data_IF_320079908479
#
_entry.id   IF_320079908479
#
_cell.length_a   1.000
_cell.length_b   1.000
_cell.length_c   1.000
_cell.angle_alpha   90.00
_cell.angle_beta   90.00
_cell.angle_gamma   90.00
#
_symmetry.space_group_name_H-M   'P 1'
#
loop_
_entity.id
_entity.type
_entity.pdbx_description
1 polymer ?
#
# COMPACT_ATOMS: atom_id res chain seq x y z
N UNK A 1 -0.09 -10.42 -1.27
CA UNK A 1 0.09 -9.69 -2.02
C UNK A 1 -1.12 -9.88 -3.20
N UNK A 2 -2.05 -8.61 -3.61
CA UNK A 2 -3.19 -8.31 -4.64
C UNK A 2 -2.73 -7.75 -5.70
N UNK A 3 -2.00 -8.35 -6.98
CA UNK A 3 -1.77 -7.95 -7.88
C UNK A 3 -2.84 -7.00 -8.99
N UNK A 4 -3.84 -6.84 -8.46
CA UNK A 4 -4.32 -6.36 -9.32
C UNK A 4 -4.53 -4.51 -9.38
N UNK A 5 -4.84 -3.78 -10.11
CA UNK A 5 -5.04 -2.49 -10.54
C UNK A 5 -6.15 -2.09 -11.88
N UNK A 6 -7.03 -1.38 -11.63
CA UNK A 6 -8.09 -0.86 -12.74
C UNK A 6 -7.23 -0.04 -13.45
N UNK A 7 -5.96 0.37 -13.28
CA UNK A 7 -4.93 1.23 -14.23
C UNK A 7 -3.83 1.11 -13.36
N UNK A 8 -3.09 1.08 -14.55
CA UNK A 8 -1.33 1.08 -14.10
C UNK A 8 -0.86 2.66 -14.17
N UNK A 9 -0.37 3.22 -12.97
CA UNK A 9 0.27 4.27 -13.22
C UNK A 9 1.67 4.43 -13.97
N UNK A 10 2.34 5.65 -14.30
CA UNK A 10 3.23 5.76 -15.38
C UNK A 10 3.97 5.43 -14.51
N UNK A 11 4.53 5.29 -13.42
CA UNK A 11 5.98 5.10 -12.61
C UNK A 11 5.76 3.97 -11.89
N UNK A 12 4.55 3.50 -11.53
CA UNK A 12 4.53 2.33 -10.96
C UNK A 12 5.40 0.56 -11.67
N UNK A 13 6.23 0.17 -10.86
CA UNK A 13 7.33 -0.73 -11.05
C UNK A 13 6.69 -1.93 -10.36
N UNK A 14 5.93 -1.74 -9.38
CA UNK A 14 5.27 -3.31 -8.82
C UNK A 14 4.63 -3.75 -9.57
N UNK A 15 4.57 -5.47 -9.52
CA UNK A 15 4.14 -6.08 -10.01
C UNK A 15 2.52 -5.95 -10.05
N UNK A 16 1.80 -5.47 -10.98
CA UNK A 16 0.45 -5.21 -11.00
C UNK A 16 -0.25 -5.65 -12.28
N UNK A 17 -1.50 -6.59 -12.57
CA UNK A 17 -2.35 -6.79 -13.73
C UNK A 17 -3.55 -5.87 -13.90
N UNK A 18 -3.85 -4.79 -14.93
CA UNK A 18 -4.96 -4.09 -15.51
C UNK A 18 -5.71 -4.98 -15.53
N UNK A 19 -7.15 -5.43 -14.40
CA UNK A 19 -8.05 -5.99 -15.06
C UNK A 19 -9.07 -5.65 -14.32
N UNK A 20 -10.30 -5.63 -15.33
CA UNK A 20 -11.94 -5.41 -14.29
C UNK A 20 -12.48 -7.67 -14.42
N UNK A 21 -12.15 -8.21 -14.39
CA UNK A 21 -12.63 -9.91 -14.62
C UNK A 21 -12.16 -10.16 -13.39
N UNK A 22 -13.71 -9.83 -13.15
CA UNK A 22 -14.21 -10.73 -11.83
C UNK A 22 -14.04 -12.27 -11.46
N UNK A 23 -13.99 -13.12 -13.04
CA UNK A 23 -13.77 -14.07 -12.33
C UNK A 23 -12.19 -14.41 -12.25
N UNK A 24 -10.99 -13.57 -12.92
CA UNK A 24 -9.94 -13.92 -12.61
C UNK A 24 -9.30 -13.37 -11.38
N UNK A 25 -9.91 -12.67 -10.72
CA UNK A 25 -9.91 -12.10 -9.43
C UNK A 25 -10.03 -12.95 -8.33
N UNK A 26 -11.82 -13.79 -8.79
CA UNK A 26 -12.00 -14.59 -7.76
C UNK A 26 -11.05 -16.17 -8.13
N UNK A 27 -10.69 -16.80 -9.11
CA UNK A 27 -9.64 -17.50 -9.37
C UNK A 27 -8.51 -17.42 -8.47
N UNK A 28 -7.62 -16.09 -8.54
CA UNK A 28 -6.66 -15.96 -7.71
C UNK A 28 -6.84 -15.87 -6.44
N UNK A 29 -7.87 -15.45 -5.77
CA UNK A 29 -8.20 -15.55 -4.55
C UNK A 29 -8.36 -16.93 -3.93
N UNK A 30 -8.82 -17.35 -4.56
CA UNK A 30 -9.23 -19.31 -4.38
C UNK A 30 -7.95 -19.66 -4.35
N UNK A 31 -6.80 -19.40 -5.20
CA UNK A 31 -5.38 -19.62 -5.39
C UNK A 31 -4.69 -19.31 -4.16
N UNK A 32 -4.92 -17.75 -3.67
CA UNK A 32 -4.07 -17.76 -2.79
C UNK A 32 -4.67 -18.41 -1.22
N UNK A 33 -5.95 -18.54 -1.65
CA UNK A 33 -6.54 -19.33 -0.26
C UNK A 33 -5.79 -20.81 0.13
N UNK A 34 -5.70 -21.63 -1.06
CA UNK A 34 -4.89 -22.68 -0.94
C UNK A 34 -3.78 -22.68 -0.41
N UNK A 35 -2.75 -21.72 -1.12
CA UNK A 35 -1.53 -21.33 -1.15
C UNK A 35 -1.38 -21.21 0.83
N UNK A 36 -2.04 -20.23 1.27
CA UNK A 36 -2.38 -19.84 2.65
C UNK A 36 -2.71 -21.60 3.60
N UNK A 37 -3.77 -22.07 3.04
CA UNK A 37 -3.76 -23.51 3.53
C UNK A 37 -2.37 -25.16 3.28
N UNK A 38 -1.99 -24.48 2.50
CA UNK A 38 -0.03 -24.95 2.68
C UNK A 38 0.40 -24.95 3.57
N UNK A 39 0.92 -23.45 3.55
CA UNK A 39 1.62 -22.90 4.22
C UNK A 39 1.34 -22.38 5.45
N UNK A 40 -0.27 -22.47 6.10
CA UNK A 40 0.00 -22.49 7.45
C UNK A 40 0.26 -23.47 8.78
N UNK A 41 -0.17 -24.96 8.51
CA UNK A 41 0.27 -25.63 8.74
C UNK A 41 1.97 -25.64 9.68
N UNK A 42 2.45 -25.26 8.53
CA UNK A 42 4.16 -25.13 8.68
C UNK A 42 4.37 -24.09 9.70
N UNK A 43 3.33 -22.84 10.23
CA UNK A 43 3.29 -21.89 10.86
C UNK A 43 3.02 -21.99 12.38
N UNK A 44 2.70 -23.28 12.61
CA UNK A 44 1.53 -23.39 13.90
C UNK A 44 2.47 -23.21 15.10
N UNK A 45 2.27 -22.86 15.95
CA UNK A 45 2.94 -22.33 17.01
C UNK A 45 3.83 -20.83 16.94
N UNK A 46 4.01 -19.93 15.87
CA UNK A 46 3.91 -19.28 15.74
C UNK A 46 3.25 -17.92 16.25
N UNK A 47 3.28 -16.52 16.15
CA UNK A 47 2.82 -16.00 16.22
C UNK A 47 3.32 -14.79 15.05
N UNK A 48 2.11 -13.96 14.59
CA UNK A 48 2.36 -12.86 13.53
C UNK A 48 2.08 -11.51 14.19
N UNK A 49 3.09 -9.99 14.51
CA UNK A 49 2.47 -9.02 15.13
C UNK A 49 2.50 -8.01 14.54
N UNK A 50 2.39 -8.59 12.94
CA UNK A 50 1.70 -7.39 12.18
C UNK A 50 1.22 -8.28 10.97
N UNK A 51 -0.01 -7.50 10.04
CA UNK A 51 -0.05 -7.75 8.83
C UNK A 51 -0.39 -7.04 7.94
N UNK A 52 -0.07 -7.15 6.38
CA UNK A 52 0.05 -5.88 5.84
C UNK A 52 -0.49 -6.51 4.35
N UNK A 53 -1.62 -5.95 3.55
CA UNK A 53 -2.26 -6.21 2.33
C UNK A 53 -2.19 -5.04 1.43
N UNK A 54 -0.90 -5.25 0.67
CA UNK A 54 -0.67 -4.44 -0.64
C UNK A 54 -0.53 -5.25 -1.64
N UNK A 55 -0.10 -4.00 -2.74
CA UNK A 55 0.58 -5.40 -3.97
C UNK A 55 0.23 -3.90 -5.72
N UNK A 56 -1.00 -4.28 -5.70
CA UNK A 56 -1.52 -3.05 -6.72
C UNK A 56 -2.19 -2.72 -6.03
N UNK A 57 -4.03 -2.25 -6.16
CA UNK A 57 -4.75 -1.83 -4.89
C UNK A 57 -5.76 -2.92 -4.52
N UNK A 58 -5.63 -3.04 -3.41
CA UNK A 58 -6.11 -4.39 -2.59
C UNK A 58 -7.41 -3.97 -2.25
N UNK A 59 -8.07 -2.88 -1.92
CA UNK A 59 -9.12 -2.32 -2.06
C UNK A 59 -10.22 -2.41 -3.64
N UNK A 60 -9.80 -2.58 -4.64
CA UNK A 60 -10.19 -2.85 -5.87
C UNK A 60 -10.95 -4.50 -5.76
N UNK A 61 -11.13 -5.19 -4.44
CA UNK A 61 -11.87 -6.33 -4.29
C UNK A 61 -12.94 -5.91 -3.77
N UNK A 62 -14.42 -6.54 -4.13
CA UNK A 62 -15.50 -6.02 -3.61
C UNK A 62 -15.20 -6.58 -2.26
N UNK A 63 -16.25 -6.27 -1.22
CA UNK A 63 -16.72 -6.18 0.50
C UNK A 63 -16.69 -8.04 0.40
N UNK A 64 -17.48 -9.31 -0.05
CA UNK A 64 -17.37 -10.63 0.09
C UNK A 64 -15.81 -10.52 -0.25
N UNK A 65 -14.92 -10.06 -1.40
CA UNK A 65 -14.06 -10.80 -1.44
C UNK A 65 -12.87 -10.14 -0.36
N UNK A 66 -13.09 -9.11 -0.26
CA UNK A 66 -12.06 -8.78 1.16
C UNK A 66 -12.29 -9.48 2.33
N UNK A 67 -13.73 -10.00 2.87
CA UNK A 67 -14.36 -10.65 3.78
C UNK A 67 -13.39 -12.33 3.68
N UNK A 68 -13.83 -12.76 2.24
CA UNK A 68 -12.92 -13.97 2.22
C UNK A 68 -11.42 -13.85 2.31
N UNK A 69 -10.52 -12.66 1.93
CA UNK A 69 -9.21 -12.46 1.99
C UNK A 69 -8.94 -12.39 3.61
N UNK A 70 -9.76 -11.86 4.20
CA UNK A 70 -9.34 -11.69 5.64
C UNK A 70 -9.78 -13.30 6.53
N UNK A 71 -10.77 -13.66 6.00
CA UNK A 71 -10.98 -15.20 6.51
C UNK A 71 -9.44 -16.26 6.28
N UNK A 72 -9.16 -16.07 4.81
CA UNK A 72 -7.85 -16.40 4.26
C UNK A 72 -6.77 -16.32 5.67
N UNK A 73 -6.68 -14.75 5.30
CA UNK A 73 -5.48 -14.22 6.90
C UNK A 73 -5.98 -15.20 7.96
N UNK A 74 -7.00 -15.56 8.33
CA UNK A 74 -7.15 -16.35 9.76
C UNK A 74 -7.10 -17.73 10.03
N UNK A 75 -6.39 -18.23 8.82
CA UNK A 75 -5.53 -20.02 8.69
C UNK A 75 -4.60 -19.38 9.47
N UNK A 76 -3.31 -18.44 9.32
CA UNK A 76 -2.48 -18.07 10.26
C UNK A 76 -2.54 -17.56 11.21
N UNK A 77 -3.59 -17.90 12.18
CA UNK A 77 -3.93 -16.98 13.45
C UNK A 77 -4.18 -15.30 13.49
N UNK A 78 -4.20 -15.04 12.19
CA UNK A 78 -4.31 -13.68 11.87
C UNK A 78 -5.56 -12.94 12.48
N UNK A 79 -5.88 -12.21 13.25
CA UNK A 79 -7.04 -11.23 13.11
C UNK A 79 -6.94 -10.01 13.17
N UNK A 80 -7.66 -8.98 12.25
CA UNK A 80 -7.25 -7.90 12.56
C UNK A 80 -7.31 -7.02 13.75
N UNK A 81 -8.22 -8.04 14.71
CA UNK A 81 -8.70 -7.22 16.61
C UNK A 81 -7.72 -8.09 16.95
N UNK A 82 -6.45 -8.24 16.44
CA UNK A 82 -5.45 -8.57 17.99
C UNK A 82 -4.34 -8.05 17.17
N UNK A 83 -4.25 -8.37 15.59
CA UNK A 83 -2.73 -8.50 14.79
C UNK A 83 -2.69 -6.79 14.29
N UNK A 84 -1.84 -6.26 14.48
CA UNK A 84 -1.91 -5.04 13.86
C UNK A 84 -1.62 -5.59 11.78
N UNK A 85 -3.01 -4.69 11.88
CA UNK A 85 -3.51 -4.92 10.34
C UNK A 85 -3.56 -3.54 8.97
N UNK A 86 -2.40 -3.66 8.57
CA UNK A 86 -2.14 -2.34 7.43
C UNK A 86 -3.23 -2.74 6.25
N UNK A 87 -3.97 -2.15 5.33
CA UNK A 87 -4.16 -2.23 4.02
C UNK A 87 -3.87 -0.69 3.15
N UNK A 88 -3.62 -1.34 2.13
CA UNK A 88 -3.13 -0.05 1.00
C UNK A 88 -4.50 0.00 -0.02
N UNK A 89 -5.09 1.43 0.06
CA UNK A 89 -5.68 1.86 -1.07
C UNK A 89 -5.53 2.91 -2.16
N UNK A 90 -6.10 3.25 -2.88
CA UNK A 90 -6.27 4.42 -3.98
C UNK A 90 -7.60 4.99 -3.94
N UNK A 91 -7.41 6.42 -4.31
CA UNK A 91 -8.87 7.07 -3.81
C UNK A 91 -9.88 6.86 -4.75
N UNK A 92 -10.47 5.81 -5.67
CA UNK A 92 -11.24 5.63 -6.24
C UNK A 92 -12.09 4.22 -5.67
N UNK A 93 -11.11 3.94 -4.49
CA UNK A 93 -11.58 2.40 -3.92
C UNK A 93 -11.74 2.78 -2.36
N UNK A 94 -11.50 3.93 -2.19
CA UNK A 94 -11.97 4.17 -0.38
C UNK A 94 -13.05 4.50 -0.23
N UNK A 95 -14.15 3.93 -0.83
CA UNK A 95 -15.84 3.84 -0.78
C UNK A 95 -16.48 3.47 1.15
N UNK A 96 -17.81 3.86 1.08
CA UNK A 96 -17.93 3.58 2.83
C UNK A 96 -17.95 2.26 2.99
N UNK A 97 -18.59 1.80 1.90
CA UNK A 97 -18.75 -0.44 2.57
C UNK A 97 -17.64 -1.03 2.52
N UNK A 98 -16.21 -0.50 1.84
CA UNK A 98 -14.88 -1.18 1.98
C UNK A 98 -14.58 -0.67 3.26
N UNK A 99 -14.85 0.55 3.51
CA UNK A 99 -14.07 0.98 5.06
C UNK A 99 -14.63 1.08 6.28
N UNK A 100 -15.79 0.49 5.82
CA UNK A 100 -16.87 0.41 6.78
C UNK A 100 -16.40 -1.00 7.42
N UNK A 101 -16.47 -2.19 6.71
CA UNK A 101 -15.66 -3.33 6.91
C UNK A 101 -13.99 -3.64 7.46
N UNK A 102 -13.24 -2.89 6.88
CA UNK A 102 -12.20 -2.70 7.50
C UNK A 102 -12.37 -2.81 8.85
N UNK A 103 -12.76 -1.10 9.32
CA UNK A 103 -13.07 -0.50 10.59
C UNK A 103 -13.34 -1.76 11.36
N UNK A 104 -14.58 -2.20 11.21
CA UNK A 104 -15.51 -3.84 12.04
C UNK A 104 -14.78 -4.34 12.14
N UNK A 105 -14.03 -4.96 11.46
CA UNK A 105 -12.41 -6.10 11.23
C UNK A 105 -11.49 -5.80 11.89
N UNK A 106 -11.20 -4.59 12.54
CA UNK A 106 -10.61 -4.13 13.34
C UNK A 106 -9.09 -4.38 12.90
N UNK A 107 -9.36 -3.39 11.51
CA UNK A 107 -8.06 -2.63 10.82
C UNK A 107 -7.40 -1.86 11.49
N UNK A 108 -6.21 -1.56 11.66
CA UNK A 108 -5.49 -0.86 12.26
C UNK A 108 -4.98 0.37 11.24
N UNK A 109 -4.43 0.45 9.93
CA UNK A 109 -3.53 0.94 9.31
C UNK A 109 -4.60 1.21 8.19
N UNK A 110 -4.96 2.16 7.68
CA UNK A 110 -5.63 2.47 6.06
C UNK A 110 -4.39 3.43 4.99
N UNK A 111 -3.66 3.28 4.52
CA UNK A 111 -2.37 3.86 3.28
C UNK A 111 -3.05 4.17 2.36
N UNK A 112 -3.37 5.37 1.77
CA UNK A 112 -3.84 5.98 0.82
C UNK A 112 -3.10 7.00 -0.19
N UNK A 113 -2.19 6.07 -1.71
CA UNK A 113 -1.95 6.30 -2.20
C UNK A 113 -2.36 7.59 -3.29
N UNK A 114 -2.01 9.62 -2.18
CA UNK A 114 -2.46 10.15 -3.40
C UNK A 114 -1.52 10.63 -4.30
N UNK A 115 -0.46 10.89 -3.97
CA UNK A 115 0.88 11.28 -4.79
C UNK A 115 0.42 12.71 -5.05
N UNK A 116 -0.26 13.25 -5.24
CA UNK A 116 -0.53 14.55 -5.88
C UNK A 116 -1.87 15.04 -5.22
N UNK A 117 -1.92 16.69 -5.45
CA UNK A 117 -3.22 17.67 -5.03
C UNK A 117 -3.42 18.49 -6.33
N UNK A 118 -2.48 18.39 -7.08
CA UNK A 118 -2.38 18.58 -8.19
C UNK A 118 -2.68 18.13 -9.73
N UNK A 119 -3.84 18.78 -10.57
CA UNK A 119 -4.28 17.39 -12.00
C UNK A 119 -3.30 17.31 -12.84
N UNK A 120 -2.35 18.36 -13.14
CA UNK A 120 -1.29 18.51 -14.05
C UNK A 120 -0.23 17.62 -13.45
N UNK A 121 0.11 17.37 -12.15
CA UNK A 121 1.34 16.48 -11.93
C UNK A 121 0.49 15.14 -11.81
N UNK A 122 -0.71 15.11 -11.33
CA UNK A 122 -1.43 13.37 -11.49
C UNK A 122 -1.77 12.64 -13.06
N UNK A 123 -1.76 13.90 -14.13
CA UNK A 123 -1.72 13.47 -15.42
C UNK A 123 -0.15 13.34 -15.93
N UNK A 124 1.20 13.83 -15.36
CA UNK A 124 2.48 13.58 -15.32
C UNK A 124 2.77 12.47 -15.09
N UNK A 125 1.90 11.88 -14.04
CA UNK A 125 2.05 10.41 -13.16
C UNK A 125 1.44 9.61 -14.06
N UNK A 126 0.47 9.81 -15.37
CA UNK A 126 -0.39 9.24 -15.74
C UNK A 126 -1.46 8.46 -14.71
N UNK A 127 -1.77 9.06 -13.64
CA UNK A 127 -3.05 8.68 -12.83
C UNK A 127 -4.11 9.36 -13.22
N UNK A 128 -5.30 8.72 -12.74
CA UNK A 128 -6.44 8.76 -13.73
C UNK A 128 -7.41 9.56 -12.11
N UNK A 129 -7.21 9.42 -10.48
CA UNK A 129 -7.76 10.49 -9.64
C UNK A 129 -7.67 11.67 -10.15
N UNK A 130 -8.81 12.33 -9.67
CA UNK A 130 -9.28 13.58 -9.68
C UNK A 130 -9.53 14.22 -8.25
N UNK A 131 -8.90 15.81 -8.60
CA UNK A 131 -9.03 16.54 -6.86
C UNK A 131 -10.43 16.04 -5.99
N UNK A 132 -11.24 16.06 -6.95
CA UNK A 132 -12.97 15.91 -5.64
C UNK A 132 -12.58 14.67 -5.57
N UNK A 133 -12.22 13.47 -6.26
CA UNK A 133 -12.46 12.04 -5.48
C UNK A 133 -11.48 11.75 -4.84
N UNK A 134 -10.11 12.05 -4.85
CA UNK A 134 -8.87 12.45 -3.86
C UNK A 134 -9.77 12.62 -2.17
N UNK A 135 -10.36 13.83 -2.44
CA UNK A 135 -11.09 14.65 -1.29
C UNK A 135 -12.17 13.81 -0.35
N UNK A 136 -13.37 12.98 -1.25
CA UNK A 136 -14.44 12.29 -0.75
C UNK A 136 -13.35 11.07 -0.32
N UNK A 137 -12.51 10.77 -0.68
CA UNK A 137 -11.90 9.51 -0.05
C UNK A 137 -11.31 9.43 1.39
N UNK A 138 -10.43 10.49 1.20
CA UNK A 138 -9.70 11.20 2.46
C UNK A 138 -10.51 11.94 3.47
N UNK A 139 -11.62 12.07 3.07
CA UNK A 139 -12.61 12.61 3.83
C UNK A 139 -13.24 11.41 4.48
N UNK A 140 -13.86 10.27 4.05
CA UNK A 140 -14.36 8.90 4.21
C UNK A 140 -13.47 8.25 4.84
N UNK A 141 -11.94 7.97 4.69
CA UNK A 141 -11.17 7.56 5.54
C UNK A 141 -10.94 8.34 6.91
N UNK A 142 -10.84 9.54 7.37
CA UNK A 142 -11.32 10.25 8.46
C UNK A 142 -12.10 10.53 9.30
N UNK A 143 -13.42 9.94 8.63
CA UNK A 143 -14.62 10.08 9.31
C UNK A 143 -14.42 8.32 10.48
N UNK A 144 -14.16 7.53 9.66
CA UNK A 144 -13.54 6.62 10.33
C UNK A 144 -12.65 6.07 11.23
N UNK A 145 -11.98 7.41 11.25
CA UNK A 145 -10.92 7.40 13.04
C UNK A 145 -9.89 5.89 12.68
N UNK A 146 -9.89 5.09 11.64
CA UNK A 146 -8.62 4.67 11.85
C UNK A 146 -7.64 4.84 13.05
N UNK A 147 -6.83 4.10 13.75
CA UNK A 147 -5.54 4.33 14.53
C UNK A 147 -4.47 5.03 13.92
N UNK A 148 -4.35 4.52 12.54
CA UNK A 148 -3.46 5.22 11.65
C UNK A 148 -4.00 4.85 10.34
N UNK A 149 -4.11 6.81 10.31
CA UNK A 149 -4.06 7.01 8.51
C UNK A 149 -3.43 7.27 7.68
N UNK A 150 -2.40 7.00 6.76
CA UNK A 150 -1.22 7.59 5.74
C UNK A 150 -2.12 7.89 4.36
N UNK A 151 -1.43 8.67 4.21
CA UNK A 151 -0.87 9.84 3.07
C UNK A 151 0.19 9.49 2.31
N UNK A 152 0.13 9.16 0.93
CA UNK A 152 1.37 8.90 0.43
C UNK A 152 1.56 10.03 -0.67
N UNK A 153 2.78 10.85 -0.77
CA UNK A 153 2.68 11.71 -1.85
C UNK A 153 4.12 11.55 -2.50
N UNK A 154 4.22 11.85 -3.84
CA UNK A 154 5.50 11.86 -4.43
C UNK A 154 6.02 13.22 -5.08
N UNK A 155 7.49 13.08 -4.83
CA UNK A 155 8.01 14.76 -5.32
C UNK A 155 8.80 14.00 -6.10
N UNK A 156 9.27 15.19 -7.17
CA UNK A 156 10.39 15.10 -8.26
C UNK A 156 10.00 14.94 -9.64
N UNK A 157 8.21 15.21 -9.35
CA UNK A 157 7.28 15.08 -10.42
C UNK A 157 7.84 16.19 -11.48
N UNK A 158 8.10 15.62 -13.00
CA UNK A 158 8.00 16.24 -13.94
C UNK A 158 7.36 17.66 -14.20
N UNK A 159 8.04 18.95 -14.12
CA UNK A 159 7.37 19.91 -14.31
C UNK A 159 7.03 20.53 -12.52
N UNK A 160 6.77 19.41 -11.22
CA UNK A 160 6.68 19.92 -10.21
C UNK A 160 7.63 21.00 -9.53
N UNK A 161 7.14 22.19 -8.66
CA UNK A 161 8.06 22.95 -7.96
C UNK A 161 8.10 22.79 -6.69
N UNK A 162 9.20 22.98 -5.60
CA UNK A 162 9.06 23.53 -4.57
C UNK A 162 7.32 23.93 -3.51
N UNK A 163 7.00 24.93 -4.57
CA UNK A 163 5.77 25.52 -3.76
C UNK A 163 4.93 24.21 -4.09
N UNK A 164 4.46 24.01 -5.44
CA UNK A 164 3.51 23.07 -5.65
C UNK A 164 3.37 21.96 -4.94
N UNK A 165 4.54 21.08 -4.79
CA UNK A 165 4.90 19.84 -3.31
C UNK A 165 4.49 20.67 -2.13
N UNK A 166 4.78 21.26 -1.87
CA UNK A 166 3.85 21.53 -0.46
C UNK A 166 3.25 22.14 -0.24
N UNK A 167 2.42 22.90 -1.26
CA UNK A 167 0.75 23.07 -1.40
C UNK A 167 0.01 21.58 -1.25
N UNK A 168 0.80 20.37 -1.89
CA UNK A 168 0.03 18.98 -1.67
C UNK A 168 0.01 18.29 -0.18
N UNK A 169 1.53 18.74 0.33
CA UNK A 169 1.46 18.63 1.86
C UNK A 169 0.99 19.29 2.28
N UNK A 170 0.66 20.38 2.75
CA UNK A 170 -0.92 21.31 2.80
C UNK A 170 -1.71 20.87 2.93
N UNK A 171 -2.35 20.36 1.57
CA UNK A 171 -3.54 19.91 1.47
C UNK A 171 -4.01 18.49 2.19
N UNK A 172 -2.86 17.76 2.34
CA UNK A 172 -2.82 16.07 2.76
C UNK A 172 -3.46 16.70 4.58
N UNK A 173 -2.25 17.63 4.88
CA UNK A 173 -2.38 18.15 5.97
C UNK A 173 -4.18 18.38 6.80
N UNK A 174 -4.77 19.05 5.58
CA UNK A 174 -6.28 19.41 5.90
C UNK A 174 -6.86 18.40 6.59
N UNK A 175 -6.86 16.73 6.20
CA UNK A 175 -7.61 15.58 6.68
C UNK A 175 -6.76 14.98 7.60
N UNK A 176 -6.16 15.50 8.24
CA UNK A 176 -5.50 15.46 9.80
C UNK A 176 -5.21 14.22 9.88
N UNK A 177 -4.05 13.68 8.85
CA UNK A 177 -3.33 12.10 8.79
C UNK A 177 -2.68 11.95 10.30
N UNK A 178 -2.48 10.96 10.60
CA UNK A 178 -1.25 10.82 11.33
C UNK A 178 -0.06 10.19 11.22
N UNK A 179 -0.28 9.74 10.10
CA UNK A 179 1.36 9.64 9.18
C UNK A 179 1.37 9.81 7.62
N UNK A 180 2.83 10.34 6.94
CA UNK A 180 2.73 10.36 5.89
C UNK A 180 4.22 9.89 5.52
N UNK A 181 3.66 9.46 3.95
CA UNK A 181 4.98 8.78 3.42
C UNK A 181 5.32 9.82 2.32
N UNK A 182 6.21 10.46 1.81
CA UNK A 182 6.93 11.16 0.87
C UNK A 182 8.16 10.17 -0.06
N UNK A 183 7.29 10.00 -1.07
CA UNK A 183 8.62 8.99 -2.43
C UNK A 183 8.86 10.11 -3.38
N UNK A 184 10.82 9.90 -3.44
CA UNK A 184 10.98 10.73 -4.79
C UNK A 184 10.49 9.83 -6.19
N UNK A 185 10.05 10.41 -7.33
CA UNK A 185 9.32 9.91 -8.48
C UNK A 185 11.04 9.15 -8.70
N UNK A 186 10.77 7.95 -8.86
CA UNK A 186 11.98 7.19 -9.49
C UNK A 186 12.02 6.41 -10.84
N UNK A 187 12.31 7.12 -11.93
CA UNK A 187 12.52 6.12 -12.91
C UNK A 187 13.39 5.22 -13.18
N UNK A 188 12.49 4.18 -13.72
CA UNK A 188 12.76 2.50 -13.23
C UNK A 188 12.69 2.11 -15.00
N UNK A 189 13.25 1.25 -15.27
CA UNK A 189 13.01 0.35 -16.77
C UNK A 189 11.77 -0.35 -16.45
N UNK A 190 10.73 -0.26 -17.66
CA UNK A 190 9.61 -0.74 -17.82
C UNK A 190 8.24 0.26 -17.13
N UNK A 191 8.46 1.57 -16.35
CA UNK A 191 7.76 2.09 -16.27
C UNK A 191 7.53 3.20 -17.59
N UNK A 192 6.58 3.67 -17.77
CA UNK A 192 5.87 4.70 -18.71
C UNK A 192 6.29 6.06 -18.09
N UNK A 193 6.75 6.43 -17.05
CA UNK A 193 7.63 7.70 -16.99
C UNK A 193 9.18 7.67 -17.19
N UNK A 194 9.58 8.85 -17.66
CA UNK A 194 10.73 8.58 -18.58
C UNK A 194 11.96 9.94 -18.03
N UNK A 195 11.17 10.68 -17.45
CA UNK A 195 11.65 11.76 -17.22
C UNK A 195 11.58 12.50 -15.27
N UNK A 196 12.07 13.36 -14.67
CA UNK A 196 12.22 13.38 -13.48
C UNK A 196 12.38 14.38 -13.03
N UNK A 197 12.43 15.33 -12.46
CA UNK A 197 13.39 16.64 -12.01
C UNK A 197 14.59 16.33 -11.68
N UNK A 198 15.28 17.31 -11.58
CA UNK A 198 17.13 17.25 -10.96
C UNK A 198 17.09 16.58 -9.80
N UNK A 199 18.24 16.15 -9.41
CA UNK A 199 18.33 15.58 -7.90
C UNK A 199 18.53 17.16 -6.82
N UNK A 200 18.75 18.10 -7.33
CA UNK A 200 18.59 19.28 -6.92
C UNK A 200 17.67 20.01 -6.43
N UNK A 201 16.99 19.81 -7.55
CA UNK A 201 15.17 20.26 -7.52
C UNK A 201 14.39 19.13 -6.34
N UNK A 202 14.60 18.33 -6.66
CA UNK A 202 14.22 16.71 -5.73
C UNK A 202 15.26 17.16 -3.95
N UNK A 203 15.96 17.49 -4.01
CA UNK A 203 16.64 17.73 -2.78
C UNK A 203 16.25 18.82 -2.07
N UNK A 204 16.00 20.11 -2.93
CA UNK A 204 14.84 21.02 -2.50
C UNK A 204 13.85 20.89 -1.92
N UNK A 205 12.82 20.19 -2.58
CA UNK A 205 11.75 19.74 -1.79
C UNK A 205 11.49 18.62 -0.70
N UNK A 206 12.68 17.88 -0.68
CA UNK A 206 12.53 17.18 -0.11
C UNK A 206 13.06 17.58 1.94
N UNK A 207 13.71 18.90 1.57
CA UNK A 207 14.73 19.73 2.36
C UNK A 207 13.12 20.53 3.47
N UNK A 208 12.67 20.81 2.43
CA UNK A 208 11.10 22.26 2.48
C UNK A 208 10.22 21.00 3.37
N UNK A 209 9.95 19.75 2.40
CA UNK A 209 9.07 19.38 2.85
C UNK A 209 9.06 18.67 4.67
N UNK A 210 10.44 18.37 5.06
CA UNK A 210 10.85 17.95 6.18
C UNK A 210 10.62 19.05 7.21
N UNK A 211 11.05 20.45 6.75
CA UNK A 211 11.24 21.83 7.56
C UNK A 211 9.28 21.92 7.42
N UNK A 212 8.58 21.83 6.61
CA UNK A 212 7.22 22.25 7.05
C UNK A 212 6.60 21.45 7.83
N UNK A 213 7.08 19.52 8.02
CA UNK A 213 6.30 18.44 8.73
C UNK A 213 7.15 18.48 9.72
N UNK A 214 7.74 18.81 10.21
CA UNK A 214 8.48 19.25 11.54
C UNK A 214 8.04 20.55 12.24
N UNK A 215 7.38 21.52 11.37
CA UNK A 215 6.98 22.60 12.33
C UNK A 215 5.21 22.78 12.15
N UNK A 216 4.64 21.11 12.04
CA UNK A 216 3.43 20.67 12.10
C UNK A 216 3.80 19.71 12.97
N UNK A 217 4.74 19.71 13.16
CA UNK A 217 4.81 18.22 14.42
C UNK A 217 5.12 16.95 14.28
N UNK A 218 5.56 17.01 13.24
CA UNK A 218 5.60 15.52 12.48
C UNK A 218 7.61 15.26 13.22
N UNK A 219 6.74 13.97 13.67
CA UNK A 219 8.90 13.42 13.70
C UNK A 219 9.15 12.44 12.52
N UNK A 220 10.06 12.44 12.02
CA UNK A 220 10.63 11.68 10.90
C UNK A 220 11.43 10.16 11.29
N UNK A 221 10.66 9.38 10.94
CA UNK A 221 11.15 8.09 11.43
C UNK A 221 12.05 7.53 10.60
N UNK A 222 11.94 7.65 8.71
CA UNK A 222 12.55 7.38 8.06
C UNK A 222 12.94 8.52 6.86
N UNK A 223 13.75 8.28 5.80
CA UNK A 223 13.89 9.09 4.97
C UNK A 223 12.42 9.29 3.65
N UNK A 224 11.29 8.66 4.29
CA UNK A 224 10.12 8.74 3.58
C UNK A 224 9.16 9.09 4.22
N UNK A 225 8.86 8.36 5.97
CA UNK A 225 7.78 8.56 7.00
C UNK A 225 8.36 9.37 7.85
N UNK A 226 7.00 10.36 7.95
CA UNK A 226 6.71 11.79 9.11
C UNK A 226 5.64 11.16 9.85
N UNK A 227 5.43 10.88 10.90
CA UNK A 227 4.46 10.69 12.40
C UNK A 227 3.96 11.47 13.15
N UNK A 228 3.02 11.88 13.11
CA UNK A 228 2.13 12.72 14.49
C UNK A 228 1.54 11.73 15.70
N UNK A 229 2.84 12.30 16.45
CA UNK A 229 2.25 11.44 17.90
C UNK A 229 3.09 9.77 17.60
N UNK A 230 4.38 9.40 17.87
CA UNK A 230 4.69 8.14 17.61
C UNK A 230 4.35 7.23 19.08
N UNK A 231 3.24 6.31 18.89
CA UNK A 231 2.76 5.50 19.47
C UNK A 231 3.61 4.12 19.19
N UNK A 232 4.18 3.69 19.87
CA UNK A 232 5.96 2.58 19.68
C UNK A 232 4.87 1.52 19.27
N UNK A 233 4.31 1.73 17.86
CA UNK A 233 4.22 0.59 17.59
C UNK A 233 4.02 0.37 16.05
N UNK A 234 4.91 -0.12 15.57
CA UNK A 234 4.81 -0.94 13.61
C UNK A 234 5.36 -0.28 13.20
N UNK A 235 6.50 -0.14 12.97
CA UNK A 235 7.45 0.07 11.87
C UNK A 235 7.05 -0.94 10.97
N UNK A 236 6.34 -1.50 10.15
CA UNK A 236 6.66 -2.56 9.51
C UNK A 236 7.87 -1.90 8.06
N UNK A 237 8.96 -3.13 8.61
CA UNK A 237 10.37 -3.04 7.52
C UNK A 237 9.93 -3.92 6.60
N UNK A 238 10.07 -3.69 5.47
CA UNK A 238 9.87 -4.90 4.21
C UNK A 238 11.81 -5.23 4.49
N UNK A 239 12.29 -6.35 4.84
CA UNK A 239 13.79 -6.63 4.67
C UNK A 239 14.51 -7.14 6.08
N UNK A 240 13.98 -6.35 7.01
CA UNK A 240 14.70 -6.18 8.46
C UNK A 240 13.96 -7.49 9.31
N UNK A 241 12.92 -8.10 9.01
CA UNK A 241 11.74 -8.93 10.05
C UNK A 241 11.78 -10.12 9.68
N UNK A 242 11.39 -11.02 10.24
CA UNK A 242 10.92 -12.18 9.97
C UNK A 242 9.45 -12.32 9.14
N UNK A 243 9.57 -12.47 7.98
CA UNK A 243 8.39 -12.14 7.06
C UNK A 243 7.75 -13.24 6.49
N UNK A 244 6.72 -13.75 6.67
CA UNK A 244 5.94 -14.63 5.97
C UNK A 244 5.16 -13.98 4.20
N UNK A 245 5.37 -13.91 2.71
CA UNK A 245 4.27 -13.30 2.17
C UNK A 245 3.77 -14.92 1.25
N UNK A 246 2.48 -14.42 0.90
CA UNK A 246 1.32 -15.36 0.48
C UNK A 246 1.24 -14.11 -0.97
N UNK A 247 1.13 -15.03 -1.93
CA UNK A 247 0.25 -14.30 -3.67
C UNK A 247 1.69 -14.23 -4.30
N UNK A 248 1.41 -13.76 -5.51
CA UNK A 248 2.40 -13.16 -6.95
C UNK A 248 3.18 -12.51 -6.17
N UNK A 249 4.27 -12.73 -6.04
CA UNK A 249 5.62 -11.62 -6.10
C UNK A 249 6.01 -11.14 -4.88
N UNK A 250 5.02 -12.01 -3.95
CA UNK A 250 5.53 -12.14 -2.25
C UNK A 250 6.96 -12.99 -2.32
N UNK A 251 7.43 -11.95 -1.23
CA UNK A 251 9.41 -12.44 -0.55
C UNK A 251 8.38 -12.64 0.68
N UNK A 252 9.54 -13.81 0.91
CA UNK A 252 9.66 -13.91 2.92
C UNK A 252 11.29 -14.26 2.75
N UNK A 253 11.40 -14.29 4.04
CA UNK A 253 12.77 -14.28 5.41
C UNK A 253 12.58 -14.73 6.27
N UNK A 254 12.76 -15.77 6.53
CA UNK A 254 12.47 -16.79 7.72
C UNK A 254 13.88 -17.40 8.01
N UNK A 255 14.24 -16.48 8.66
CA UNK A 255 15.75 -16.85 9.22
C UNK A 255 16.72 -17.22 7.85
N UNK A 256 17.53 -18.26 7.90
CA UNK A 256 18.14 -18.46 6.71
C UNK A 256 17.54 -18.82 5.08
N UNK A 257 16.20 -18.62 5.75
CA UNK A 257 15.33 -19.22 4.05
C UNK A 257 14.80 -17.34 3.85
N UNK A 258 15.32 -17.24 2.44
CA UNK A 258 14.54 -16.53 1.45
C UNK A 258 14.19 -17.13 0.72
N UNK A 259 12.83 -16.36 0.30
CA UNK A 259 12.36 -17.56 -1.06
C UNK A 259 11.24 -15.88 -1.63
N UNK A 260 11.02 -16.24 -2.37
CA UNK A 260 10.27 -15.56 -3.27
C UNK A 260 9.19 -16.12 -4.47
N UNK A 261 7.64 -16.48 -4.30
CA UNK A 261 6.78 -16.30 -5.33
C UNK A 261 7.03 -15.71 -6.72
N UNK A 262 6.70 -16.40 -7.63
CA UNK A 262 7.18 -15.38 -8.91
C UNK A 262 5.90 -14.40 -9.38
N UNK A 263 6.05 -13.64 -10.21
CA UNK A 263 5.63 -12.54 -10.55
C UNK A 263 4.39 -12.62 -11.51
N UNK A 264 3.71 -14.12 -11.24
CA UNK A 264 2.11 -14.29 -11.97
C UNK A 264 1.20 -14.52 -11.01
N UNK A 265 0.07 -14.58 -12.12
CA UNK A 265 -1.59 -14.71 -11.64
C UNK A 265 -1.95 -16.12 -12.01
N UNK A 266 -1.09 -16.85 -12.24
CA UNK A 266 -1.19 -18.27 -13.15
C UNK A 266 -1.48 -19.26 -12.18
N UNK A 267 -3.12 -19.66 -11.93
CA UNK A 267 -3.11 -20.41 -10.45
C UNK A 267 -2.28 -21.64 -10.70
N UNK A 268 -1.48 -22.16 -11.75
CA UNK A 268 -0.97 -23.56 -12.05
C UNK A 268 0.41 -23.32 -11.20
N UNK A 269 0.97 -21.93 -11.47
CA UNK A 269 2.15 -21.53 -11.30
C UNK A 269 2.50 -21.09 -9.98
N UNK A 270 1.23 -20.71 -9.40
CA UNK A 270 1.00 -20.34 -7.64
C UNK A 270 0.91 -21.45 -6.48
N UNK A 271 0.64 -22.26 -7.14
CA UNK A 271 -0.06 -23.53 -6.56
C UNK A 271 1.20 -24.26 -6.82
N UNK A 272 1.67 -24.56 -8.28
CA UNK A 272 3.36 -25.33 -8.47
C UNK A 272 4.47 -24.90 -7.55
N UNK A 273 4.50 -23.86 -7.83
CA UNK A 273 5.96 -23.47 -6.80
C UNK A 273 5.98 -23.64 -5.46
N UNK A 274 4.78 -23.89 -4.55
CA UNK A 274 4.67 -24.38 -2.86
C UNK A 274 5.37 -26.21 -3.02
N UNK A 275 4.96 -27.01 -4.11
CA UNK A 275 5.23 -27.98 -4.13
C UNK A 275 6.64 -28.06 -4.77
N UNK A 276 7.12 -27.42 -5.30
CA UNK A 276 8.87 -27.62 -5.54
C UNK A 276 9.92 -26.94 -4.46
N UNK A 277 9.27 -26.16 -3.41
CA UNK A 277 9.59 -25.21 -2.08
C UNK A 277 9.01 -26.60 -0.84
N UNK A 278 8.87 -27.19 -0.97
CA UNK A 278 8.42 -28.47 0.14
C UNK A 278 9.25 -29.55 -0.35
#
# INVERSE_FOLDING_TARGET
HIPFCSHKCGYCNLFSLQTNRADYIATYLETLHKQAQQLSPLTTGLAFDSFAIGGGTPLLLTVPQLEYLLDTAALFGVHPSHTFTSVETSPEYADPARLDLLKQAGVARVSIGVQSFLDEELTALKRRPRRDMINQALEAIRKRQFPFFNIDLIYGIKGQTVASFLYSLEQALLFQPNELFIYPLYVRPGTAITERESDDVCFQMYCAACDLLKDRGFLQTSMRRFIHHPSADAEISCGDEVMLSCGSGGRSYLGNLHYATRYTVCQRCIAGEIDDYM
#
